data_IF_874258145177
#
_entry.id   IF_874258145177
#
_cell.length_a   1.000
_cell.length_b   1.000
_cell.length_c   1.000
_cell.angle_alpha   90.00
_cell.angle_beta   90.00
_cell.angle_gamma   90.00
#
_symmetry.space_group_name_H-M   'P 1'
#
loop_
_entity.id
_entity.type
_entity.pdbx_description
1 polymer ?
#
# COMPACT_ATOMS: atom_id res chain seq x y z
N UNK A 1 1.68 8.52 5.80
CA UNK A 1 0.42 8.33 6.21
C UNK A 1 -0.01 7.44 6.82
N UNK A 2 -0.09 5.92 5.96
CA UNK A 2 -0.60 4.74 5.53
C UNK A 2 0.09 3.85 6.69
N UNK A 3 1.53 3.69 5.59
CA UNK A 3 2.25 3.58 6.80
C UNK A 3 2.78 3.45 8.13
N UNK A 4 2.46 4.39 8.86
CA UNK A 4 2.68 5.08 9.72
C UNK A 4 1.31 4.50 10.87
N UNK A 5 0.12 4.47 10.01
CA UNK A 5 -1.21 3.90 10.99
C UNK A 5 -0.53 2.18 10.90
N UNK A 6 -0.38 1.28 9.97
CA UNK A 6 -0.08 0.33 9.66
C UNK A 6 1.28 -0.25 11.07
N UNK A 7 2.35 0.79 11.28
CA UNK A 7 3.12 0.70 12.31
C UNK A 7 2.78 0.53 13.53
N UNK A 8 1.70 1.83 13.54
CA UNK A 8 0.74 2.00 15.36
C UNK A 8 0.11 0.74 15.53
N UNK A 9 -0.66 0.65 14.65
CA UNK A 9 -1.71 -0.46 14.66
C UNK A 9 -1.10 -2.04 14.84
N UNK A 10 0.06 -2.51 14.59
CA UNK A 10 1.37 -3.54 14.95
C UNK A 10 1.54 -3.39 16.49
N UNK A 11 2.06 -2.28 16.44
CA UNK A 11 2.71 -1.61 17.90
C UNK A 11 1.37 -1.97 18.85
N UNK A 12 0.25 -2.38 18.70
CA UNK A 12 -0.67 -2.37 19.11
C UNK A 12 -1.11 -3.83 19.60
N UNK A 13 -0.25 -4.60 19.15
CA UNK A 13 -0.35 -5.92 18.78
C UNK A 13 -2.39 -5.89 17.24
N UNK A 14 -2.25 -5.69 16.79
CA UNK A 14 -3.42 -6.12 15.38
C UNK A 14 -2.88 -6.56 14.48
N UNK A 15 -3.62 -7.36 13.72
CA UNK A 15 -3.16 -7.60 12.58
C UNK A 15 -3.28 -6.42 11.45
N UNK A 16 -2.92 -6.41 10.42
CA UNK A 16 -2.74 -5.70 9.06
C UNK A 16 -3.37 -6.29 7.91
N UNK A 17 -4.15 -6.16 7.49
CA UNK A 17 -4.56 -5.86 6.02
C UNK A 17 -4.29 -5.12 5.11
N UNK A 18 -3.17 -4.60 4.24
CA UNK A 18 -3.19 -3.74 3.78
C UNK A 18 -3.26 -3.72 2.44
N UNK A 19 -4.62 -3.02 2.06
CA UNK A 19 -4.92 -2.34 0.82
C UNK A 19 -4.27 -1.65 -0.02
N UNK A 20 -3.76 -2.40 -1.57
CA UNK A 20 -3.32 -1.78 -2.43
C UNK A 20 -3.60 -1.48 -3.88
N UNK A 21 -3.66 -1.04 -4.33
CA UNK A 21 -4.10 -0.48 -5.83
C UNK A 21 -4.27 0.40 -7.15
N UNK A 22 -4.17 -0.08 -8.20
CA UNK A 22 -3.83 1.32 -8.91
C UNK A 22 -5.32 1.87 -9.32
N UNK A 23 -5.09 2.94 -10.26
CA UNK A 23 -6.61 3.48 -11.24
C UNK A 23 -6.69 2.40 -12.50
N UNK A 24 -7.37 2.65 -12.61
CA UNK A 24 -8.05 2.36 -13.98
C UNK A 24 -7.05 2.58 -15.53
N UNK A 25 -6.76 3.77 -15.21
CA UNK A 25 -6.43 4.39 -16.21
C UNK A 25 -4.31 4.07 -16.22
N UNK A 26 -4.04 4.10 -14.89
CA UNK A 26 -2.90 3.54 -14.52
C UNK A 26 -2.39 1.98 -14.98
N UNK A 27 -3.36 1.26 -14.91
CA UNK A 27 -3.65 0.25 -15.76
C UNK A 27 -3.05 -0.26 -16.74
N UNK A 28 -4.24 0.90 -17.84
CA UNK A 28 -4.10 0.47 -19.24
C UNK A 28 -2.97 1.39 -19.95
N UNK A 29 -2.34 2.27 -19.13
CA UNK A 29 -1.02 2.71 -18.79
C UNK A 29 0.29 1.72 -18.69
N UNK A 30 -0.32 0.62 -18.62
CA UNK A 30 1.04 -0.37 -18.20
C UNK A 30 1.79 -0.49 -16.48
N UNK A 31 1.41 0.92 -15.89
CA UNK A 31 1.93 1.25 -14.80
C UNK A 31 1.27 0.45 -13.48
N UNK A 32 0.98 -0.53 -13.29
CA UNK A 32 -0.07 -1.32 -12.54
C UNK A 32 1.56 -1.77 -11.50
N UNK A 33 2.79 -2.06 -11.95
CA UNK A 33 3.62 -2.45 -11.04
C UNK A 33 4.26 -1.27 -10.36
N UNK A 34 4.27 -0.05 -10.84
CA UNK A 34 5.15 1.05 -10.53
C UNK A 34 3.95 2.10 -9.53
N UNK A 35 3.22 1.70 -9.34
CA UNK A 35 2.15 2.06 -8.43
C UNK A 35 2.47 1.03 -7.21
N UNK A 36 1.79 -0.64 -7.02
CA UNK A 36 1.57 -1.16 -6.58
C UNK A 36 2.75 -1.30 -5.92
N UNK A 37 3.93 -1.32 -6.03
CA UNK A 37 5.05 -1.33 -5.35
C UNK A 37 5.93 -0.18 -4.71
N UNK A 38 4.76 1.07 -5.30
CA UNK A 38 5.25 2.73 -4.78
C UNK A 38 4.31 2.38 -3.31
N UNK A 39 3.14 1.80 -3.44
CA UNK A 39 2.53 1.81 -2.47
C UNK A 39 2.24 1.19 -1.32
N UNK A 40 3.58 -0.39 -2.05
CA UNK A 40 3.34 -1.12 -0.76
C UNK A 40 4.91 -0.69 0.18
N UNK A 41 5.76 -0.45 -0.32
CA UNK A 41 7.36 0.39 -0.27
C UNK A 41 6.40 1.49 1.21
N UNK A 42 5.27 1.81 1.01
CA UNK A 42 5.18 2.94 1.92
C UNK A 42 4.88 2.05 2.98
N UNK A 43 5.14 0.66 3.47
CA UNK A 43 4.26 -0.21 4.63
C UNK A 43 5.76 -0.71 5.10
N UNK A 44 6.97 -0.80 4.53
CA UNK A 44 7.95 -1.24 4.88
C UNK A 44 8.61 -0.06 5.61
#
# INVERSE_FOLDING_TARGET
>A
FIGSKAVYALSQNLKVIACIGELLEEREAGKTFDICFGQLKAFA
#
